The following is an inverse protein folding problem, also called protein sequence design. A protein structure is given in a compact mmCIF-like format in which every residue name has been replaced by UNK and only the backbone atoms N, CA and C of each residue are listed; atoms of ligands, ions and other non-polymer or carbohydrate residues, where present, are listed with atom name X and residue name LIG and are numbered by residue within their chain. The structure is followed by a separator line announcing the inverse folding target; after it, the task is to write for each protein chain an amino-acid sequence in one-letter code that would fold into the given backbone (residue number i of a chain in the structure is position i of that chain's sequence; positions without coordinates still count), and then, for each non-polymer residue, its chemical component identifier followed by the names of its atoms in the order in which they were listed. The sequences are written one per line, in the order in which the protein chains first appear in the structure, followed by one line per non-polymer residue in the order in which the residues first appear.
data_IF_182856966319
#
_entry.id   IF_182856966319
#
_cell.length_a   1.000
_cell.length_b   1.000
_cell.length_c   1.000
_cell.angle_alpha   90.00
_cell.angle_beta   90.00
_cell.angle_gamma   90.00
#
_symmetry.space_group_name_H-M   'P 1'
#
loop_
_entity.id
_entity.type
_entity.pdbx_description
1 polymer ?
#
# COMPACT_ATOMS: atom_id res chain seq x y z
N UNK A 1 -21.13 24.09 3.96
CA UNK A 1 -20.77 22.99 4.20
C UNK A 1 -20.82 22.26 2.61
N UNK A 2 -18.66 22.43 2.67
CA UNK A 2 -18.63 21.79 1.37
C UNK A 2 -19.31 20.07 1.41
N UNK A 3 -19.46 19.76 -0.23
CA UNK A 3 -20.17 18.23 0.05
C UNK A 3 -18.44 17.95 0.08
N UNK A 4 -18.07 16.79 1.11
CA UNK A 4 -17.18 15.96 1.22
C UNK A 4 -16.92 15.42 0.54
N UNK A 5 -15.95 15.20 -0.58
CA UNK A 5 -15.43 14.37 -1.98
C UNK A 5 -15.61 13.07 -1.76
N UNK A 6 -16.66 11.88 -1.82
CA UNK A 6 -16.13 10.39 -1.70
C UNK A 6 -14.99 10.06 -1.88
N UNK A 7 -14.41 9.28 -1.14
CA UNK A 7 -13.49 8.30 -1.85
C UNK A 7 -13.74 7.29 -1.16
N UNK A 8 -13.08 6.51 -1.81
CA UNK A 8 -13.10 4.91 -1.77
C UNK A 8 -11.50 4.24 -2.27
N UNK A 9 -11.20 3.43 -0.92
CA UNK A 9 -9.99 2.25 -0.92
C UNK A 9 -9.89 1.25 -0.79
N UNK A 10 -9.69 0.50 -1.60
CA UNK A 10 -9.29 -0.82 -1.29
C UNK A 10 -7.79 -1.19 -1.54
N UNK A 11 -7.74 -1.98 -0.11
CA UNK A 11 -6.08 -2.46 0.10
C UNK A 11 -5.97 -3.92 -0.01
N UNK A 12 -5.42 -4.29 -0.65
CA UNK A 12 -5.01 -6.02 -1.01
C UNK A 12 -3.51 -6.28 -0.39
N UNK A 13 -3.25 -7.37 0.42
CA UNK A 13 -2.41 -7.55 1.02
C UNK A 13 -2.40 -8.69 2.21
N UNK A 14 -1.24 -7.73 3.20
CA UNK A 14 -1.22 -9.44 4.39
C UNK A 14 -0.81 -8.32 5.83
N UNK A 15 -0.28 -9.12 6.69
CA UNK A 15 -0.01 -8.29 7.72
C UNK A 15 0.86 -6.84 7.69
N UNK A 16 1.41 -6.86 6.82
CA UNK A 16 1.94 -5.62 6.82
C UNK A 16 0.72 -4.47 6.25
N UNK A 17 -0.65 -4.89 5.89
CA UNK A 17 -1.55 -4.19 5.67
C UNK A 17 -2.24 -4.03 6.88
N UNK A 18 -2.82 -4.81 7.53
CA UNK A 18 -3.92 -4.60 8.51
C UNK A 18 -3.28 -4.40 10.00
N UNK A 19 -1.93 -4.55 10.82
CA UNK A 19 -1.12 -4.14 11.74
C UNK A 19 -1.39 -2.80 11.88
N UNK A 20 -1.96 -2.29 13.27
CA UNK A 20 -2.57 -1.33 13.18
C UNK A 20 -4.09 -0.32 12.93
N UNK A 21 -4.72 -1.12 11.99
CA UNK A 21 -5.49 -0.55 11.53
C UNK A 21 -4.88 0.36 10.03
N UNK A 22 -3.61 0.43 9.72
CA UNK A 22 -3.20 1.10 8.89
C UNK A 22 -4.25 1.85 7.86
N UNK A 23 -4.98 1.23 7.45
CA UNK A 23 -6.04 1.13 6.10
C UNK A 23 -6.65 2.17 6.61
N UNK A 24 -7.21 2.29 8.03
CA UNK A 24 -8.28 3.37 8.86
C UNK A 24 -7.39 4.32 9.00
N UNK A 25 -6.19 4.24 9.48
CA UNK A 25 -5.17 5.59 9.36
C UNK A 25 -4.92 6.22 8.04
N UNK A 26 -4.83 5.81 7.05
CA UNK A 26 -5.15 6.76 5.97
C UNK A 26 -6.53 6.95 5.69
N UNK A 27 -7.53 6.47 6.07
CA UNK A 27 -9.14 6.82 5.96
C UNK A 27 -8.99 8.62 6.89
N UNK A 28 -8.59 8.62 7.99
CA UNK A 28 -8.17 9.59 8.67
C UNK A 28 -7.27 10.59 7.97
N UNK A 29 -5.90 10.30 7.86
CA UNK A 29 -6.07 12.00 6.83
C UNK A 29 -6.47 12.06 5.87
N UNK A 30 -6.97 11.31 5.03
CA UNK A 30 -8.07 11.81 3.67
C UNK A 30 -9.38 12.62 4.65
N UNK A 31 -9.89 11.86 5.62
CA UNK A 31 -10.70 13.02 6.17
C UNK A 31 -10.54 14.66 6.91
N UNK A 32 -9.21 14.50 7.21
CA UNK A 32 -8.83 15.35 7.92
C UNK A 32 -8.40 16.41 6.58
N UNK A 33 -8.38 15.58 5.49
CA UNK A 33 -8.24 16.93 4.17
C UNK A 33 -9.95 17.07 3.04
N UNK A 34 -10.47 16.79 3.94
CA UNK A 34 -12.25 17.08 3.33
C UNK A 34 -12.38 15.91 2.40
N UNK A 35 -12.29 15.05 2.96
CA UNK A 35 -12.69 13.64 1.39
C UNK A 35 -13.62 12.61 2.76
N UNK A 36 -14.98 12.78 2.36
CA UNK A 36 -16.10 11.41 2.92
C UNK A 36 -15.19 10.12 2.49
N UNK A 37 -13.36 10.08 3.25
CA UNK A 37 -13.03 8.39 2.71
C UNK A 37 -13.69 7.11 3.48
N UNK A 38 -13.93 5.79 2.64
CA UNK A 38 -14.19 4.41 3.38
C UNK A 38 -13.16 3.73 2.68
N UNK A 39 -12.28 3.04 3.93
CA UNK A 39 -11.88 1.84 3.58
C UNK A 39 -12.53 0.51 3.47
N UNK A 40 -11.43 -0.27 2.71
CA UNK A 40 -11.93 -1.61 2.23
C UNK A 40 -10.66 -2.16 2.44
N UNK A 41 -10.60 -3.35 3.59
CA UNK A 41 -9.17 -4.54 3.28
C UNK A 41 -9.43 -5.84 2.86
N UNK A 42 -8.79 -6.38 1.76
CA UNK A 42 -8.88 -7.79 2.07
C UNK A 42 -7.17 -8.46 2.68
N UNK A 43 -6.98 -8.70 3.33
CA UNK A 43 -5.50 -9.28 3.73
C UNK A 43 -5.69 -10.42 4.41
N UNK A 44 -4.49 -11.20 4.23
CA UNK A 44 -3.97 -12.55 4.81
C UNK A 44 -2.88 -12.19 5.63
N UNK A 45 -2.80 -12.80 6.78
CA UNK A 45 -1.27 -12.96 7.33
C UNK A 45 -0.26 -13.82 6.84
N UNK A 46 0.38 -13.31 6.02
CA UNK A 46 1.69 -14.05 5.02
C UNK A 46 1.61 -14.48 3.91
N UNK A 47 0.60 -13.70 3.22
CA UNK A 47 -0.17 -13.91 1.84
C UNK A 47 0.81 -12.97 0.81
N UNK A 48 1.67 -14.16 -0.24
CA UNK A 48 1.93 -13.01 -1.18
C UNK A 48 0.98 -12.54 -2.23
N UNK A 49 1.39 -11.73 -2.53
CA UNK A 49 0.27 -10.89 -3.48
C UNK A 49 -0.81 -11.82 -4.66
N UNK A 50 0.46 -12.78 -5.10
CA UNK A 50 -0.34 -14.01 -6.19
C UNK A 50 -1.34 -14.70 -5.73
N UNK A 51 -1.37 -14.71 -4.16
CA UNK A 51 -2.40 -15.90 -3.82
C UNK A 51 -3.89 -15.43 -3.80
N UNK A 52 -3.89 -13.97 -3.81
CA UNK A 52 -5.18 -13.27 -3.94
C UNK A 52 -5.88 -13.09 -5.04
N UNK A 53 -4.94 -13.73 -6.01
CA UNK A 53 -5.50 -14.02 -7.53
C UNK A 53 -6.42 -14.87 -7.45
N UNK A 54 -6.69 -16.28 -6.58
CA UNK A 54 -7.24 -16.76 -6.91
C UNK A 54 -8.71 -16.60 -5.45
N UNK A 55 -8.80 -15.43 -5.13
CA UNK A 55 -10.00 -15.21 -4.39
C UNK A 55 -10.54 -14.31 -5.16
N UNK A 56 -11.75 -15.25 -5.08
CA UNK A 56 -13.42 -14.61 -5.33
C UNK A 56 -13.47 -13.22 -5.11
N UNK A 57 -13.32 -13.22 -3.59
CA UNK A 57 -13.68 -11.79 -2.75
C UNK A 57 -12.25 -10.48 -3.43
N UNK A 58 -11.57 -10.64 -3.73
CA UNK A 58 -10.60 -10.06 -4.71
C UNK A 58 -11.21 -9.32 -5.64
N UNK A 59 -11.27 -10.31 -6.27
CA UNK A 59 -11.94 -9.87 -7.72
C UNK A 59 -13.72 -9.29 -7.78
N UNK A 60 -14.51 -9.49 -7.06
CA UNK A 60 -15.59 -8.84 -7.09
C UNK A 60 -15.83 -7.80 -6.33
N UNK A 61 -14.43 -7.79 -5.26
CA UNK A 61 -14.73 -6.13 -4.97
C UNK A 61 -14.07 -5.29 -5.95
N UNK A 62 -12.84 -5.76 -6.58
CA UNK A 62 -12.36 -4.92 -7.60
C UNK A 62 -13.17 -4.53 -8.58
N UNK A 63 -13.84 -5.37 -9.34
CA UNK A 63 -15.05 -5.26 -10.13
C UNK A 63 -16.34 -4.53 -9.68
N UNK A 64 -17.37 -4.03 -8.30
CA UNK A 64 -18.51 -4.01 -7.85
C UNK A 64 -18.29 -3.13 -6.44
N UNK A 65 -16.81 -2.92 -5.91
CA UNK A 65 -16.84 -2.02 -4.81
C UNK A 65 -16.77 -0.23 -5.07
N UNK A 66 -16.29 -0.13 -6.53
CA UNK A 66 -16.79 1.18 -7.21
C UNK A 66 -15.66 1.88 -6.30
N UNK A 67 -14.44 1.64 -6.13
CA UNK A 67 -13.31 2.21 -5.57
C UNK A 67 -12.43 3.02 -6.73
N UNK A 68 -12.11 4.00 -6.07
CA UNK A 68 -11.21 5.30 -6.49
C UNK A 68 -10.24 4.65 -6.95
N UNK A 69 -9.50 4.25 -5.78
CA UNK A 69 -8.02 3.44 -5.72
C UNK A 69 -8.06 2.03 -5.12
N UNK A 70 -7.27 1.40 -5.72
CA UNK A 70 -6.73 0.02 -4.78
C UNK A 70 -5.62 -0.55 -4.60
N UNK A 71 -4.74 -0.45 -3.55
CA UNK A 71 -3.70 -0.46 -2.88
C UNK A 71 -3.03 -2.27 -3.39
N UNK A 72 -2.04 -2.04 -3.46
CA UNK A 72 -1.42 -3.30 -3.98
C UNK A 72 -0.12 -3.87 -2.65
N UNK A 73 -0.23 -4.65 -1.57
CA UNK A 73 1.15 -5.19 -1.51
C UNK A 73 1.65 -6.13 -1.29
N UNK A 74 2.98 -6.67 -1.33
CA UNK A 74 3.35 -7.70 -1.73
C UNK A 74 4.18 -8.04 -0.19
N UNK A 75 4.26 -9.70 0.22
CA UNK A 75 4.75 -10.14 1.18
C UNK A 75 6.32 -9.25 1.37
N UNK A 76 6.81 -9.07 2.22
CA UNK A 76 7.94 -8.20 2.44
C UNK A 76 9.10 -9.51 3.12
N UNK A 77 8.60 -10.29 3.99
CA UNK A 77 9.88 -11.11 4.75
C UNK A 77 9.30 -12.66 4.67
N UNK A 78 10.06 -13.41 3.86
CA UNK A 78 11.33 -13.50 2.76
C UNK A 78 9.96 -12.44 1.76
N UNK A 79 10.74 -11.62 0.95
CA UNK A 79 10.28 -10.99 -0.29
C UNK A 79 10.43 -11.90 -1.44
N UNK A 80 9.38 -12.10 -1.84
CA UNK A 80 9.29 -13.03 -2.75
C UNK A 80 10.06 -13.51 -4.12
N UNK A 81 10.09 -14.54 -5.38
CA UNK A 81 10.43 -13.78 -6.38
C UNK A 81 9.79 -12.81 -7.40
N UNK A 82 10.41 -11.53 -7.86
CA UNK A 82 10.07 -10.78 -8.44
C UNK A 82 9.17 -11.10 -9.63
N UNK A 83 9.29 -12.20 -10.33
CA UNK A 83 8.80 -12.80 -11.71
C UNK A 83 6.89 -12.59 -11.30
N UNK A 84 6.93 -13.60 -9.74
CA UNK A 84 5.64 -14.53 -9.25
C UNK A 84 5.19 -12.56 -8.79
N UNK A 85 5.78 -11.55 -8.09
CA UNK A 85 4.89 -10.44 -7.79
C UNK A 85 4.65 -9.30 -8.91
N UNK A 86 5.05 -9.34 -9.94
CA UNK A 86 5.26 -9.03 -11.10
C UNK A 86 3.75 -9.31 -12.30
N UNK A 87 3.83 -10.77 -12.33
CA UNK A 87 2.73 -11.18 -12.82
C UNK A 87 1.32 -10.94 -11.81
N UNK A 88 1.38 -11.01 -10.70
CA UNK A 88 0.77 -10.94 -9.79
C UNK A 88 -0.33 -9.07 -9.92
N UNK A 89 0.74 -8.51 -10.06
CA UNK A 89 0.37 -7.32 -10.21
C UNK A 89 0.04 -6.51 -11.16
N UNK A 90 0.36 -7.19 -12.32
CA UNK A 90 0.05 -6.97 -13.98
C UNK A 90 -1.55 -7.64 -14.25
N UNK A 91 -1.78 -9.07 -13.53
CA UNK A 91 -3.38 -9.50 -13.43
C UNK A 91 -4.07 -8.54 -13.08
N UNK A 92 -4.02 -8.17 -11.37
CA UNK A 92 -4.34 -7.30 -10.53
C UNK A 92 -4.67 -5.87 -11.44
N UNK A 93 -3.50 -5.21 -11.77
CA UNK A 93 -3.92 -3.82 -12.66
C UNK A 93 -4.61 -4.36 -13.79
N UNK A 94 -4.91 -5.41 -14.73
CA UNK A 94 -5.76 -5.29 -15.38
C UNK A 94 -7.06 -5.18 -15.11
N UNK A 95 -8.03 -5.95 -13.96
CA UNK A 95 -8.75 -5.74 -13.45
C UNK A 95 -9.25 -4.62 -12.98
N UNK A 96 -8.26 -3.67 -12.05
CA UNK A 96 -8.20 -2.62 -12.01
C UNK A 96 -8.52 -1.42 -12.25
N UNK A 97 -7.75 -1.59 -13.85
CA UNK A 97 -7.55 -0.86 -14.62
C UNK A 97 -9.21 -0.76 -15.76
N UNK A 98 -9.90 -2.27 -15.71
CA UNK A 98 -11.10 -2.06 -16.22
C UNK A 98 -12.67 -1.47 -15.53
N UNK A 99 -12.16 -1.38 -14.27
CA UNK A 99 -13.40 -0.66 -13.79
C UNK A 99 -13.24 1.30 -13.81
N UNK A 100 -12.05 1.55 -13.67
CA UNK A 100 -11.60 2.89 -13.87
C UNK A 100 -10.52 3.47 -12.44
N UNK A 101 -10.68 2.46 -11.51
CA UNK A 101 -10.25 2.89 -10.51
C UNK A 101 -8.33 2.91 -10.93
N UNK A 102 -7.52 3.68 -9.67
CA UNK A 102 -6.20 3.75 -10.16
C UNK A 102 -5.60 2.85 -9.37
N UNK A 103 -4.28 2.15 -9.75
CA UNK A 103 -3.99 1.08 -8.84
C UNK A 103 -2.39 1.77 -8.04
N UNK A 104 -2.29 1.81 -6.52
CA UNK A 104 -1.15 2.06 -6.21
C UNK A 104 -0.72 0.80 -5.61
N UNK A 105 0.83 1.29 -5.60
CA UNK A 105 1.92 -0.18 -5.23
C UNK A 105 2.15 0.35 -3.94
N UNK A 106 1.99 -0.51 -2.58
CA UNK A 106 2.60 -0.30 -1.36
C UNK A 106 3.53 -0.75 -1.08
N UNK A 107 5.01 0.10 -1.42
CA UNK A 107 5.97 -0.59 -1.33
C UNK A 107 6.25 -0.60 0.22
N UNK A 108 6.43 -1.98 1.04
CA UNK A 108 7.02 -1.90 2.62
C UNK A 108 8.42 -2.05 3.01
N UNK A 109 8.83 -2.00 4.33
CA UNK A 109 9.86 -2.30 4.38
C UNK A 109 10.74 -3.33 4.17
N UNK A 110 12.51 -3.65 4.66
CA UNK A 110 12.90 -5.22 4.89
C UNK A 110 13.10 -4.93 6.39
N UNK A 111 13.14 -6.15 6.69
CA UNK A 111 13.10 -6.46 8.08
C UNK A 111 14.35 -5.45 9.13
N UNK A 112 14.09 -5.98 10.48
CA UNK A 112 14.97 -4.80 11.34
C UNK A 112 16.69 -4.99 11.05
N UNK A 113 16.83 -6.35 11.14
CA UNK A 113 18.03 -7.15 10.99
C UNK A 113 18.59 -7.51 9.26
N UNK A 114 17.62 -6.88 8.54
CA UNK A 114 17.71 -7.11 7.08
C UNK A 114 17.43 -6.05 6.03
N UNK A 115 18.14 -4.36 6.72
CA UNK A 115 18.31 -3.21 5.80
C UNK A 115 19.01 -3.84 4.62
N UNK A 116 19.87 -4.33 3.93
CA UNK A 116 20.71 -4.96 2.76
C UNK A 116 19.51 -5.66 1.55
N UNK A 117 18.34 -6.00 2.46
CA UNK A 117 17.13 -6.46 1.05
C UNK A 117 16.34 -5.71 0.85
N UNK A 118 16.25 -4.02 1.44
CA UNK A 118 15.28 -2.95 1.50
C UNK A 118 16.09 -2.26 -0.20
N UNK A 119 16.89 -2.30 -1.10
CA UNK A 119 17.14 -1.94 -2.34
C UNK A 119 16.59 -3.09 -3.26
N UNK A 120 16.72 -4.26 -3.51
CA UNK A 120 15.98 -4.93 -4.39
C UNK A 120 14.66 -4.63 -3.82
N UNK A 121 13.89 -4.28 -2.95
CA UNK A 121 12.36 -4.20 -2.68
C UNK A 121 12.32 -2.86 -3.51
N UNK A 122 13.07 -2.22 -3.23
CA UNK A 122 12.92 -0.62 -3.66
C UNK A 122 12.67 -0.71 -5.65
N UNK A 123 13.95 -1.22 -6.24
CA UNK A 123 13.85 -1.95 -7.28
C UNK A 123 12.90 -2.43 -7.84
N UNK A 124 12.58 -3.71 -7.27
CA UNK A 124 11.50 -4.60 -8.14
C UNK A 124 10.13 -3.54 -7.66
N UNK A 125 9.67 -2.75 -6.71
CA UNK A 125 8.38 -2.10 -6.98
C UNK A 125 8.48 -0.97 -7.51
N UNK A 126 9.68 -0.20 -7.71
CA UNK A 126 10.05 0.77 -8.78
C UNK A 126 9.56 0.58 -10.11
N UNK A 127 10.12 -0.82 -10.78
CA UNK A 127 10.26 -1.63 -11.90
C UNK A 127 8.82 -1.63 -12.34
N UNK A 128 8.14 -1.84 -11.43
CA UNK A 128 6.86 -2.57 -11.93
C UNK A 128 5.37 -1.58 -11.50
N UNK A 129 5.81 -0.85 -11.04
CA UNK A 129 4.82 0.80 -10.39
C UNK A 129 5.23 1.36 -12.28
N UNK A 130 6.47 1.82 -12.64
CA UNK A 130 6.66 2.41 -13.83
C UNK A 130 5.75 1.16 -15.13
N UNK A 131 6.51 -0.30 -15.09
CA UNK A 131 5.82 -0.82 -16.07
C UNK A 131 4.39 -0.76 -16.39
N UNK A 132 3.62 -0.95 -15.29
CA UNK A 132 1.92 -1.18 -14.96
C UNK A 132 1.19 0.45 -15.41
N UNK A 133 2.15 1.35 -15.00
CA UNK A 133 1.54 2.89 -14.65
C UNK A 133 0.80 2.97 -13.56
N UNK A 134 1.31 2.25 -12.50
CA UNK A 134 0.44 2.71 -11.21
C UNK A 134 1.25 3.68 -10.06
N UNK A 135 0.45 4.30 -9.62
CA UNK A 135 1.02 5.24 -8.64
C UNK A 135 2.40 4.72 -7.26
N UNK A 136 3.13 4.79 -7.03
CA UNK A 136 4.20 4.26 -6.05
C UNK A 136 3.99 4.81 -4.82
N UNK A 137 3.57 4.23 -4.02
CA UNK A 137 4.13 5.01 -2.30
C UNK A 137 4.66 4.14 -1.63
N UNK A 138 6.57 5.46 -1.25
CA UNK A 138 7.34 4.65 -1.26
C UNK A 138 8.02 4.39 0.55
N UNK A 139 7.28 3.61 1.00
CA UNK A 139 7.30 3.77 2.30
C UNK A 139 8.92 2.97 2.87
N UNK A 140 8.61 1.81 2.12
CA UNK A 140 9.88 1.07 2.50
C UNK A 140 11.79 1.92 2.19
N UNK A 141 11.46 3.05 0.80
CA UNK A 141 12.15 4.10 0.84
C UNK A 141 13.06 4.77 1.84
N UNK A 142 11.46 5.27 2.61
CA UNK A 142 11.84 6.28 3.32
C UNK A 142 12.02 6.03 4.54
N UNK A 143 11.23 4.37 5.21
CA UNK A 143 11.61 4.28 6.50
C UNK A 143 12.88 3.94 7.00
N UNK A 144 14.43 3.78 6.47
CA UNK A 144 15.34 3.31 7.22
C UNK A 144 15.77 4.96 7.31
N UNK A 145 16.18 5.99 6.23
CA UNK A 145 16.09 7.01 5.97
C UNK A 145 16.01 8.06 7.45
N UNK A 146 14.38 7.80 7.85
CA UNK A 146 13.16 8.30 9.13
C UNK A 146 13.92 7.55 10.06
N UNK A 147 14.08 6.19 10.51
CA UNK A 147 14.66 5.68 11.67
C UNK A 147 16.02 6.02 12.04
N UNK A 148 16.98 6.27 10.82
CA UNK A 148 18.17 6.55 11.44
C UNK A 148 18.24 8.61 11.86
N UNK A 149 17.15 9.38 11.24
CA UNK A 149 17.26 10.42 11.87
C UNK A 149 16.33 10.60 13.44
N UNK A 150 15.57 9.64 13.12
CA UNK A 150 14.54 9.63 14.91
C UNK A 150 15.48 7.85 15.61
N UNK A 151 16.20 7.97 16.01
CA UNK A 151 16.58 6.68 16.82
C UNK A 151 16.11 6.05 17.95
N UNK A 152 15.20 7.24 18.55
CA UNK A 152 14.54 7.35 19.66
C UNK A 152 13.08 6.78 19.51
N UNK A 153 12.83 6.87 18.20
CA UNK A 153 11.10 6.40 17.71
C UNK A 153 10.99 4.90 17.19
N UNK A 154 10.67 4.08 17.79
CA UNK A 154 10.94 2.70 17.51
C UNK A 154 9.70 2.17 16.73
N UNK A 155 9.87 2.43 15.40
CA UNK A 155 9.23 2.07 14.36
C UNK A 155 9.35 0.46 13.82
N UNK A 156 9.63 -0.28 14.39
CA UNK A 156 9.07 -2.06 14.43
C UNK A 156 8.02 -2.60 15.62
N UNK A 157 7.55 -3.35 15.41
CA UNK A 157 6.70 -3.71 16.55
C UNK A 157 8.27 -5.01 17.08
N UNK A 158 7.80 -5.72 18.25
CA UNK A 158 8.93 -6.40 19.28
C UNK A 158 9.18 -7.57 18.01
N UNK A 159 8.73 -8.11 17.38
CA UNK A 159 9.68 -9.04 15.94
C UNK A 159 10.38 -8.40 15.26
N UNK A 160 10.45 -7.28 14.95
CA UNK A 160 11.49 -6.77 14.18
C UNK A 160 11.01 -6.54 12.88
N UNK A 161 9.73 -6.78 12.51
CA UNK A 161 9.12 -7.11 11.16
C UNK A 161 7.80 -6.43 10.90
N UNK A 162 6.58 -6.52 11.57
CA UNK A 162 5.69 -5.94 11.69
C UNK A 162 5.90 -4.05 12.26
N UNK A 163 5.16 -3.32 11.88
CA UNK A 163 5.45 -1.99 12.69
C UNK A 163 5.06 -1.72 13.51
N UNK A 164 5.41 -0.90 13.94
CA UNK A 164 4.75 -0.44 15.34
C UNK A 164 3.57 0.60 15.23
N UNK A 165 2.42 1.23 16.06
CA UNK A 165 1.94 2.05 16.04
C UNK A 165 2.46 3.38 14.97
N UNK A 166 3.86 3.80 15.99
CA UNK A 166 4.21 4.93 15.09
C UNK A 166 4.49 4.53 12.98
N UNK A 167 5.82 3.26 12.94
CA UNK A 167 5.46 2.71 11.75
C UNK A 167 3.97 2.50 10.93
N UNK A 168 3.17 2.33 11.68
CA UNK A 168 1.95 2.40 10.50
C UNK A 168 1.48 3.41 10.34
N UNK A 169 1.92 4.57 11.19
CA UNK A 169 1.80 5.98 11.15
C UNK A 169 2.10 6.81 9.97
N UNK A 170 3.28 6.12 9.76
CA UNK A 170 4.50 6.61 9.17
C UNK A 170 4.10 5.92 7.56
N UNK A 171 3.99 4.81 7.61
CA UNK A 171 3.47 4.45 6.27
C UNK A 171 1.78 4.74 5.64
N UNK A 172 1.00 4.77 6.70
CA UNK A 172 -0.55 5.58 6.17
C UNK A 172 -0.08 6.81 5.70
N UNK A 173 1.11 7.58 6.23
CA UNK A 173 0.96 8.75 5.39
C UNK A 173 1.74 9.18 4.63
N UNK A 174 2.58 8.33 3.86
CA UNK A 174 3.24 8.21 2.77
C UNK A 174 2.05 7.50 1.54
N UNK A 175 1.26 6.27 1.85
CA UNK A 175 -0.11 6.28 1.15
C UNK A 175 -0.98 7.95 0.68
N UNK A 176 -1.27 8.10 2.02
CA UNK A 176 -2.09 9.10 2.10
C UNK A 176 -1.31 10.39 1.14
N UNK A 177 -0.09 10.50 1.11
CA UNK A 177 0.32 11.66 1.03
C UNK A 177 0.57 11.51 -1.28
N UNK A 178 0.84 10.12 -1.56
CA UNK A 178 0.26 9.02 -2.95
C UNK A 178 -0.54 9.68 -3.58
N UNK A 179 -1.55 9.30 -2.86
CA UNK A 179 -2.83 9.39 -3.33
C UNK A 179 -3.55 11.10 -3.81
N UNK A 180 -3.30 11.89 -2.65
CA UNK A 180 -3.59 13.11 -2.09
C UNK A 180 -2.62 13.87 -3.49
N UNK A 181 -1.66 13.34 -3.75
CA UNK A 181 -0.79 14.50 -5.10
C UNK A 181 -1.48 13.90 -6.27
N UNK A 182 -2.08 12.47 -6.64
CA UNK A 182 -2.67 12.44 -7.65
C UNK A 182 -4.00 13.05 -8.09
N UNK A 183 -5.04 13.35 -6.78
CA UNK A 183 -6.17 13.99 -6.34
C UNK A 183 -5.98 15.58 -7.15
N UNK A 184 -5.14 16.22 -6.27
CA UNK A 184 -4.53 17.44 -6.94
C UNK A 184 -4.13 17.93 -7.48
N UNK A 185 -3.15 17.03 -8.83
CA UNK A 185 -2.95 17.00 -10.24
C UNK A 185 -4.40 16.86 -11.19
N UNK A 186 -5.19 15.65 -10.74
CA UNK A 186 -6.37 15.55 -11.48
C UNK A 186 -7.65 16.86 -11.22
N UNK A 187 -7.59 17.68 -9.88
CA UNK A 187 -8.15 18.38 -9.70
C UNK A 187 -8.06 19.89 -10.64
N UNK A 188 -7.01 20.10 -11.10
CA UNK A 188 -6.80 20.99 -12.02
C UNK A 188 -6.79 21.12 -13.40
#
# INVERSE_FOLDING_TARGET
MTKDKKLRILFIGNSHTYFNDMPGMVAARARECGYDCEVTMIAHGGWFLAQHLDEPDVRFNIFYGHYDYVVLQEHSHPFGPEDVFFDAVRKLNAWIRETGSKPVIYMTWAKKDEEYNQQRMIDAHRQIAEEVGALLAPVGENWWPYMKSWPNLEMYYEDGAHASAAGSDFAAKHIWDTIYTDLMRTSL
#
